data_IF_492918901785
#
_entry.id   IF_492918901785
#
_cell.length_a   1.000
_cell.length_b   1.000
_cell.length_c   1.000
_cell.angle_alpha   90.00
_cell.angle_beta   90.00
_cell.angle_gamma   90.00
#
_symmetry.space_group_name_H-M   'P 1'
#
loop_
_entity.id
_entity.type
_entity.pdbx_description
1 polymer ?
#
# COMPACT_ATOMS: atom_id res chain seq x y z
N UNK A 1 -52.98 -13.50 -61.74
CA UNK A 1 -52.17 -12.39 -61.75
C UNK A 1 -50.82 -13.38 -60.56
N UNK A 2 -49.58 -13.46 -61.02
CA UNK A 2 -48.47 -14.33 -60.82
C UNK A 2 -48.06 -14.27 -59.48
N UNK A 3 -47.62 -15.47 -59.40
CA UNK A 3 -46.55 -15.93 -57.99
C UNK A 3 -44.92 -14.99 -58.10
N UNK A 4 -44.93 -14.84 -57.07
CA UNK A 4 -43.33 -14.23 -56.37
C UNK A 4 -43.02 -14.12 -55.28
N UNK A 5 -42.98 -15.75 -54.73
CA UNK A 5 -42.33 -15.83 -53.20
C UNK A 5 -40.56 -15.36 -53.35
N UNK A 6 -40.15 -14.66 -52.65
CA UNK A 6 -39.17 -13.56 -52.40
C UNK A 6 -38.37 -14.72 -51.58
N UNK A 7 -37.25 -15.48 -51.49
CA UNK A 7 -36.35 -16.63 -51.27
C UNK A 7 -35.24 -15.26 -50.23
N UNK A 8 -35.35 -15.20 -48.80
CA UNK A 8 -34.32 -14.81 -48.06
C UNK A 8 -33.05 -15.03 -48.43
N UNK A 9 -32.07 -14.97 -49.00
CA UNK A 9 -30.33 -15.27 -49.47
C UNK A 9 -29.45 -15.30 -47.87
N UNK A 10 -29.04 -16.42 -47.38
CA UNK A 10 -28.43 -16.58 -46.36
C UNK A 10 -26.91 -16.03 -46.57
N UNK A 11 -26.34 -14.90 -45.93
CA UNK A 11 -25.24 -14.29 -46.57
C UNK A 11 -24.47 -15.41 -44.96
N UNK A 12 -23.44 -15.99 -45.83
CA UNK A 12 -22.68 -16.57 -44.98
C UNK A 12 -21.32 -15.97 -44.14
N UNK A 13 -21.23 -16.33 -42.77
CA UNK A 13 -19.97 -15.01 -42.10
C UNK A 13 -18.86 -15.67 -42.59
N UNK A 14 -18.43 -14.89 -43.45
CA UNK A 14 -16.61 -15.01 -42.97
C UNK A 14 -15.91 -14.74 -42.07
N UNK A 15 -15.68 -15.59 -41.53
CA UNK A 15 -13.91 -16.13 -40.31
C UNK A 15 -13.27 -15.59 -40.76
N UNK A 16 -12.58 -14.43 -40.05
CA UNK A 16 -11.14 -14.44 -40.47
C UNK A 16 -10.14 -15.25 -40.16
N UNK A 17 -9.94 -15.79 -41.01
CA UNK A 17 -8.35 -16.70 -41.17
C UNK A 17 -7.08 -15.97 -40.38
N UNK A 18 -6.63 -16.36 -39.31
CA UNK A 18 -5.27 -16.44 -38.52
C UNK A 18 -4.39 -16.97 -39.36
N UNK A 19 -3.03 -16.00 -39.53
CA UNK A 19 -1.93 -16.63 -40.57
C UNK A 19 -1.07 -16.52 -39.40
N UNK A 20 -0.73 -17.60 -38.85
CA UNK A 20 0.38 -18.64 -38.24
C UNK A 20 1.52 -17.56 -38.47
N UNK A 21 2.13 -16.53 -37.47
CA UNK A 21 3.08 -16.30 -37.48
C UNK A 21 4.04 -17.31 -37.59
N UNK A 22 5.49 -17.14 -37.82
CA UNK A 22 6.45 -18.23 -37.61
C UNK A 22 7.32 -17.33 -36.73
N UNK A 23 7.43 -18.47 -35.60
CA UNK A 23 8.39 -18.02 -34.36
C UNK A 23 10.03 -18.09 -34.75
N UNK A 24 10.03 -16.66 -34.54
CA UNK A 24 11.47 -16.30 -34.88
C UNK A 24 12.05 -16.27 -33.78
N UNK A 25 12.58 -17.19 -33.04
CA UNK A 25 13.61 -17.84 -31.59
C UNK A 25 15.11 -16.80 -32.17
N UNK A 26 15.37 -15.47 -30.97
CA UNK A 26 16.60 -14.87 -31.31
C UNK A 26 17.56 -16.56 -31.14
N UNK A 27 18.71 -16.36 -31.41
CA UNK A 27 19.84 -17.34 -31.08
C UNK A 27 20.48 -16.68 -29.49
N UNK A 28 19.74 -17.34 -28.87
CA UNK A 28 20.98 -17.42 -27.03
C UNK A 28 22.08 -17.54 -27.20
N UNK A 29 22.79 -16.60 -27.82
CA UNK A 29 24.55 -16.88 -27.78
C UNK A 29 24.64 -16.78 -26.36
N UNK A 30 25.20 -18.08 -25.57
CA UNK A 30 25.29 -17.95 -24.25
C UNK A 30 26.66 -17.71 -24.02
N UNK A 31 27.36 -16.58 -23.68
CA UNK A 31 28.69 -16.68 -23.58
C UNK A 31 28.94 -17.66 -22.32
N UNK A 32 29.54 -18.66 -22.35
CA UNK A 32 30.30 -19.02 -21.69
C UNK A 32 31.40 -18.38 -20.66
N UNK A 33 30.92 -17.60 -19.54
CA UNK A 33 31.72 -17.03 -18.03
C UNK A 33 32.58 -18.27 -17.36
N UNK A 34 33.42 -18.90 -18.18
CA UNK A 34 34.75 -19.46 -17.98
C UNK A 34 35.10 -19.10 -16.33
N UNK A 35 34.06 -19.44 -14.96
CA UNK A 35 34.74 -19.08 -13.79
C UNK A 35 36.19 -19.71 -13.75
N UNK A 36 37.33 -18.98 -14.29
CA UNK A 36 39.00 -19.52 -13.78
C UNK A 36 37.85 -19.96 -11.83
N UNK A 37 38.01 -21.35 -11.81
CA UNK A 37 38.61 -21.57 -10.67
C UNK A 37 39.87 -21.19 -10.10
N UNK A 38 39.75 -20.52 -9.19
CA UNK A 38 41.36 -20.30 -8.40
C UNK A 38 41.10 -21.23 -7.48
N UNK A 39 42.81 -21.32 -7.46
CA UNK A 39 43.07 -22.64 -6.72
C UNK A 39 42.78 -22.71 -5.45
N UNK A 40 42.44 -23.44 -4.46
CA UNK A 40 42.51 -24.32 -3.44
C UNK A 40 43.72 -23.69 -2.92
N UNK A 41 43.84 -23.12 -1.79
CA UNK A 41 44.85 -22.74 -0.81
C UNK A 41 44.16 -23.16 0.98
N UNK A 42 45.05 -24.04 0.99
CA UNK A 42 44.89 -24.66 2.41
C UNK A 42 45.13 -23.91 3.68
N UNK A 43 44.96 -24.16 4.86
CA UNK A 43 45.93 -23.73 5.84
C UNK A 43 45.67 -22.50 7.09
N UNK A 44 44.52 -21.84 7.58
CA UNK A 44 45.03 -21.19 8.40
C UNK A 44 45.10 -21.97 9.45
N UNK A 45 46.47 -21.48 10.37
CA UNK A 45 46.38 -22.37 11.43
C UNK A 45 45.46 -21.43 13.14
N UNK A 46 45.46 -22.00 13.61
CA UNK A 46 44.48 -21.99 14.87
C UNK A 46 45.10 -20.93 15.37
N UNK A 47 44.32 -19.97 16.08
CA UNK A 47 44.74 -19.47 17.27
C UNK A 47 44.92 -19.85 18.34
N UNK A 48 45.88 -19.65 19.62
CA UNK A 48 46.01 -20.38 21.08
C UNK A 48 44.81 -19.78 21.69
N UNK A 49 43.80 -20.44 22.32
CA UNK A 49 42.98 -20.49 23.51
C UNK A 49 44.06 -19.95 24.50
N UNK A 50 43.50 -18.58 25.12
CA UNK A 50 44.01 -18.28 26.49
C UNK A 50 43.03 -18.34 27.31
N UNK A 51 43.26 -19.15 27.95
CA UNK A 51 42.62 -19.63 29.82
C UNK A 51 43.54 -18.72 30.72
N UNK A 52 43.14 -18.03 31.44
CA UNK A 52 43.43 -17.66 32.75
C UNK A 52 42.42 -17.79 33.69
N UNK A 53 42.28 -18.67 34.44
CA UNK A 53 41.93 -19.22 36.12
C UNK A 53 42.63 -18.44 36.75
N UNK A 54 41.95 -17.48 37.68
CA UNK A 54 42.21 -17.62 39.00
C UNK A 54 41.15 -16.41 39.56
N UNK A 55 40.40 -17.68 40.30
CA UNK A 55 39.67 -17.20 41.70
C UNK A 55 40.36 -16.13 42.41
N UNK A 56 39.42 -14.98 42.89
CA UNK A 56 39.62 -14.31 43.87
C UNK A 56 38.14 -13.79 44.60
N UNK A 57 37.31 -14.07 45.50
CA UNK A 57 36.34 -13.69 46.64
C UNK A 57 36.03 -12.38 46.48
N UNK A 58 34.65 -12.11 46.13
CA UNK A 58 33.92 -11.22 46.89
C UNK A 58 34.29 -10.11 47.82
N UNK A 59 33.63 -8.98 47.32
CA UNK A 59 33.08 -7.75 48.13
C UNK A 59 32.10 -7.54 47.83
N UNK A 60 30.65 -7.70 48.29
CA UNK A 60 29.56 -6.97 48.25
C UNK A 60 29.64 -5.50 48.12
N UNK A 61 29.01 -4.74 47.66
CA UNK A 61 29.49 -3.17 48.12
C UNK A 61 27.54 -3.35 47.81
N UNK A 62 26.34 -3.00 49.36
CA UNK A 62 25.23 -2.34 49.10
C UNK A 62 25.08 -0.97 48.31
N UNK A 63 24.25 -0.71 47.45
CA UNK A 63 23.86 0.33 46.95
C UNK A 63 22.36 -0.16 46.66
N UNK A 64 21.57 0.22 47.09
CA UNK A 64 20.18 1.15 46.87
C UNK A 64 19.73 0.91 45.34
N UNK A 65 18.97 -0.07 45.02
CA UNK A 65 17.40 -0.02 44.27
C UNK A 65 16.94 1.10 44.71
N UNK A 66 17.12 2.19 43.19
CA UNK A 66 16.60 3.28 43.26
C UNK A 66 15.50 2.42 41.79
N UNK A 67 14.44 2.21 42.22
CA UNK A 67 13.29 1.66 41.26
C UNK A 67 12.88 3.47 40.84
N UNK A 68 13.39 3.69 39.40
CA UNK A 68 12.69 4.39 38.76
C UNK A 68 12.19 4.06 37.74
N UNK A 69 10.35 3.74 38.33
CA UNK A 69 9.73 3.81 37.98
C UNK A 69 9.29 4.79 36.67
N UNK A 70 9.78 4.72 35.48
CA UNK A 70 9.49 5.60 34.78
C UNK A 70 8.22 4.78 33.91
N UNK A 71 7.20 5.33 34.50
CA UNK A 71 6.03 4.51 33.39
C UNK A 71 5.92 4.52 32.30
N UNK A 72 6.12 3.65 31.81
CA UNK A 72 5.91 3.01 30.62
C UNK A 72 4.73 2.78 30.57
N UNK A 73 2.95 4.07 30.04
CA UNK A 73 2.17 3.71 29.98
C UNK A 73 1.89 3.28 28.66
N UNK A 74 2.57 1.99 28.80
CA UNK A 74 2.20 0.98 26.75
C UNK A 74 0.92 0.68 27.11
N UNK A 75 0.00 1.31 26.94
CA UNK A 75 -1.79 0.35 26.51
C UNK A 75 -1.45 -0.62 25.27
N UNK A 76 -0.48 -1.76 25.69
CA UNK A 76 -0.56 -2.84 24.62
C UNK A 76 -1.94 -2.95 24.29
N UNK A 77 -2.51 -2.60 23.50
CA UNK A 77 -3.25 -3.45 22.88
C UNK A 77 -2.65 -4.32 22.19
N UNK A 78 -3.36 -5.41 22.28
CA UNK A 78 -2.69 -6.96 21.92
C UNK A 78 -3.42 -7.16 20.46
N UNK A 79 -2.53 -6.56 20.12
CA UNK A 79 -2.36 -6.67 17.96
C UNK A 79 -1.99 -7.86 17.60
N UNK A 80 -3.01 -8.78 17.50
CA UNK A 80 -2.15 -9.85 16.61
C UNK A 80 -1.35 -9.86 15.49
N UNK A 81 -0.63 -10.90 15.00
CA UNK A 81 0.49 -10.39 14.27
C UNK A 81 -0.44 -10.30 12.96
N UNK A 82 -0.01 -8.73 12.56
CA UNK A 82 -0.50 -8.76 10.89
C UNK A 82 0.80 -8.32 10.12
N UNK A 83 -0.06 -9.37 8.65
CA UNK A 83 0.47 -9.64 7.97
C UNK A 83 1.40 -8.26 6.76
N UNK A 84 1.01 -7.15 7.19
CA UNK A 84 0.85 -5.60 6.48
C UNK A 84 1.85 -4.87 7.29
N UNK A 85 2.53 -4.03 7.16
CA UNK A 85 3.04 -2.93 8.11
C UNK A 85 2.50 -1.84 7.90
N UNK A 86 1.82 -1.25 6.71
CA UNK A 86 0.54 -0.26 7.24
C UNK A 86 -0.66 -0.84 6.31
N UNK A 87 -1.48 -0.08 6.98
CA UNK A 87 -3.00 0.18 6.23
C UNK A 87 -3.13 1.47 5.84
N UNK A 88 -3.72 1.42 4.47
CA UNK A 88 -4.17 2.71 3.90
C UNK A 88 -5.53 2.58 3.84
N UNK A 89 -6.33 4.30 4.22
CA UNK A 89 -7.46 4.29 3.97
C UNK A 89 -7.37 5.24 3.06
N UNK A 90 -8.87 4.23 1.95
CA UNK A 90 -9.08 5.41 0.71
C UNK A 90 -10.32 5.84 0.14
N UNK A 91 -11.21 6.24 -0.55
CA UNK A 91 -12.56 6.39 -0.51
C UNK A 91 -12.11 5.89 -2.33
N UNK A 92 -13.11 4.97 -2.42
CA UNK A 92 -13.43 4.34 -3.75
C UNK A 92 -14.07 5.20 -5.13
N UNK A 93 -14.91 6.11 -4.11
CA UNK A 93 -15.75 7.06 -5.38
C UNK A 93 -14.88 7.88 -5.56
N UNK A 94 -13.71 8.20 -5.14
CA UNK A 94 -12.92 9.50 -5.61
C UNK A 94 -11.61 9.02 -6.44
N UNK A 95 -12.19 9.59 -7.64
CA UNK A 95 -10.95 9.04 -8.85
C UNK A 95 -9.71 9.64 -8.91
N UNK A 96 -9.64 11.07 -8.24
CA UNK A 96 -8.08 11.27 -8.10
C UNK A 96 -7.19 10.04 -6.96
N UNK A 97 -8.13 9.74 -5.78
CA UNK A 97 -7.75 8.63 -4.41
C UNK A 97 -7.55 7.32 -5.69
N UNK A 98 -8.68 7.20 -6.47
CA UNK A 98 -8.64 5.55 -6.91
C UNK A 98 -6.85 5.37 -8.04
N UNK A 99 -6.57 6.64 -8.27
CA UNK A 99 -5.37 6.91 -9.66
C UNK A 99 -3.86 6.74 -8.23
N UNK A 100 -4.34 7.24 -7.11
CA UNK A 100 -3.03 6.79 -6.37
C UNK A 100 -3.11 5.77 -5.97
N UNK A 101 -3.91 4.88 -5.61
CA UNK A 101 -3.98 3.72 -4.77
C UNK A 101 -3.77 2.29 -5.78
N UNK A 102 -4.69 2.89 -7.26
CA UNK A 102 -3.80 1.71 -8.07
C UNK A 102 -2.26 1.58 -8.38
N UNK A 103 -1.60 2.54 -8.88
CA UNK A 103 0.27 2.81 -8.70
C UNK A 103 0.39 2.19 -7.52
N UNK A 104 -0.27 2.84 -6.17
CA UNK A 104 0.48 2.05 -5.42
C UNK A 104 0.08 0.47 -5.24
N UNK A 105 -1.04 -0.04 -5.61
CA UNK A 105 -1.43 -1.71 -5.72
C UNK A 105 -0.33 -2.35 -6.70
N UNK A 106 -0.14 -1.55 -7.69
CA UNK A 106 0.58 -2.15 -8.45
C UNK A 106 2.04 -2.13 -7.94
N UNK A 107 2.31 -1.61 -7.65
CA UNK A 107 4.00 -1.98 -7.07
C UNK A 107 3.87 -2.65 -5.60
N UNK A 108 2.66 -2.59 -4.82
CA UNK A 108 2.97 -3.16 -3.39
C UNK A 108 2.82 -4.77 -4.10
N UNK A 109 2.68 -5.38 -5.33
CA UNK A 109 2.37 -6.40 -5.56
C UNK A 109 4.49 -7.19 -5.59
N UNK A 110 5.02 -6.63 -5.24
CA UNK A 110 6.18 -6.82 -5.21
C UNK A 110 6.82 -6.91 -3.43
N UNK A 111 5.94 -6.28 -3.04
CA UNK A 111 6.19 -6.21 -1.35
C UNK A 111 5.65 -6.48 -0.55
N UNK A 112 4.02 -6.24 -0.45
CA UNK A 112 2.85 -7.27 0.07
C UNK A 112 2.76 -6.27 1.31
N UNK A 113 3.18 -5.03 1.82
CA UNK A 113 3.66 -4.83 2.79
C UNK A 113 2.15 -3.54 3.55
N UNK A 114 1.49 -3.44 2.07
CA UNK A 114 0.32 -2.61 2.17
C UNK A 114 -0.78 -3.03 2.30
N UNK A 115 -1.59 -2.84 3.30
CA UNK A 115 -3.17 -3.39 3.51
C UNK A 115 -4.13 -1.98 2.97
N UNK A 116 -4.67 -2.50 1.92
CA UNK A 116 -5.42 -1.29 1.42
C UNK A 116 -7.32 -1.55 1.93
N UNK A 117 -7.93 -0.36 2.31
CA UNK A 117 -9.35 -0.21 3.53
C UNK A 117 -9.92 0.40 2.13
N UNK A 118 -11.20 0.62 1.95
CA UNK A 118 -11.92 1.16 0.72
C UNK A 118 -12.98 2.17 1.93
N UNK A 119 -12.75 3.66 2.59
CA UNK A 119 -13.68 3.64 3.63
C UNK A 119 -15.65 3.87 2.90
N UNK A 120 -15.36 3.72 2.03
CA UNK A 120 -16.59 3.90 0.73
C UNK A 120 -17.86 2.52 0.78
N UNK A 121 -16.92 1.34 1.44
CA UNK A 121 -17.51 0.13 1.30
C UNK A 121 -18.58 -0.15 2.37
N UNK A 122 -19.34 -0.84 1.99
CA UNK A 122 -20.40 -0.92 2.83
C UNK A 122 -20.27 -2.12 4.36
N UNK A 123 -18.74 -2.90 3.91
CA UNK A 123 -18.18 -3.71 5.29
C UNK A 123 -17.10 -2.51 5.61
N UNK A 124 -16.89 -1.69 5.51
CA UNK A 124 -16.01 -0.92 6.37
C UNK A 124 -16.63 -0.60 7.86
N UNK A 125 -15.54 -1.34 8.93
CA UNK A 125 -15.57 -1.12 10.35
C UNK A 125 -14.65 0.11 10.71
N UNK A 126 -15.27 1.21 11.27
CA UNK A 126 -14.17 2.37 12.14
C UNK A 126 -13.78 1.66 13.16
N UNK A 127 -14.26 0.55 14.10
CA UNK A 127 -14.05 0.02 15.43
C UNK A 127 -12.04 -1.06 14.67
N UNK A 128 -11.91 -1.33 13.74
CA UNK A 128 -11.38 -2.04 12.75
C UNK A 128 -10.14 -1.14 13.19
N UNK A 129 -10.28 -0.07 12.41
CA UNK A 129 -9.81 1.12 11.81
C UNK A 129 -9.30 2.10 12.46
N UNK A 130 -9.36 2.03 13.68
CA UNK A 130 -8.86 2.94 15.46
C UNK A 130 -10.01 3.94 15.30
N UNK A 131 -11.11 3.68 15.32
CA UNK A 131 -12.86 4.45 15.57
C UNK A 131 -12.24 5.26 14.55
N UNK A 132 -11.79 5.48 13.47
CA UNK A 132 -12.14 6.23 11.85
C UNK A 132 -13.19 6.38 11.20
N UNK A 133 -14.26 6.86 11.71
CA UNK A 133 -15.67 7.14 11.07
C UNK A 133 -15.77 7.37 9.17
N UNK A 134 -16.03 6.91 8.39
CA UNK A 134 -16.38 7.57 7.20
C UNK A 134 -16.19 9.22 7.17
N UNK A 135 -16.32 9.62 7.78
CA UNK A 135 -16.72 11.37 7.85
C UNK A 135 -15.40 11.99 7.80
N UNK A 136 -14.61 11.43 9.12
CA UNK A 136 -13.21 11.87 9.64
C UNK A 136 -12.21 11.32 8.59
N UNK A 137 -12.57 10.13 7.67
CA UNK A 137 -11.52 9.21 6.81
C UNK A 137 -11.43 10.10 5.33
N UNK A 138 -12.80 10.27 5.14
CA UNK A 138 -13.09 11.12 3.93
C UNK A 138 -12.00 12.40 3.17
N UNK A 139 -12.13 13.50 4.17
CA UNK A 139 -11.55 14.26 4.17
C UNK A 139 -9.92 14.81 3.77
N UNK A 140 -9.20 13.71 4.36
CA UNK A 140 -7.67 13.64 4.33
C UNK A 140 -6.82 12.15 4.39
N UNK A 141 -5.93 12.12 3.33
CA UNK A 141 -5.54 10.72 3.54
C UNK A 141 -5.03 10.05 5.05
N UNK A 142 -5.57 9.00 5.47
CA UNK A 142 -4.93 8.20 6.31
C UNK A 142 -4.40 6.99 6.74
N UNK A 143 -3.47 6.89 7.44
CA UNK A 143 -2.76 5.51 7.30
C UNK A 143 -2.49 5.11 9.09
N UNK A 144 -2.64 3.75 8.70
CA UNK A 144 -2.34 3.30 9.85
C UNK A 144 -1.15 1.78 10.07
N UNK A 145 -0.52 2.71 10.59
CA UNK A 145 0.65 1.41 11.12
C UNK A 145 0.23 -0.18 11.75
N UNK A 146 1.32 -0.93 11.69
CA UNK A 146 1.16 -2.44 12.59
C UNK A 146 0.45 -2.42 13.75
N UNK A 147 1.19 -1.43 14.56
CA UNK A 147 1.29 -1.00 15.73
C UNK A 147 0.07 0.00 16.40
N UNK A 148 -0.84 0.19 15.86
CA UNK A 148 -2.04 1.00 15.45
C UNK A 148 -1.89 2.45 15.50
N UNK A 149 -0.33 3.01 15.37
CA UNK A 149 -0.42 4.51 15.05
C UNK A 149 -1.02 4.83 13.87
N UNK A 150 -1.68 6.16 14.07
CA UNK A 150 -2.45 6.91 12.57
C UNK A 150 -1.60 8.06 12.54
N UNK A 151 -1.40 7.86 11.09
CA UNK A 151 -0.87 9.01 10.43
C UNK A 151 -1.56 9.71 9.31
N UNK A 152 -1.27 11.13 9.21
CA UNK A 152 -2.35 11.79 7.86
C UNK A 152 -1.72 12.30 6.98
N UNK A 153 -1.95 12.87 6.22
CA UNK A 153 -1.63 13.68 5.05
C UNK A 153 -0.46 13.38 4.18
N UNK A 154 0.83 14.07 4.24
CA UNK A 154 1.98 14.34 3.85
C UNK A 154 2.76 13.16 4.46
N UNK A 155 2.44 13.11 5.74
CA UNK A 155 3.18 11.66 6.64
C UNK A 155 2.55 10.45 6.23
N UNK A 156 1.04 10.35 6.27
CA UNK A 156 0.64 9.06 5.45
C UNK A 156 1.19 8.86 4.27
N UNK A 157 1.45 9.49 3.49
CA UNK A 157 2.05 9.17 2.28
C UNK A 157 3.22 9.04 2.04
N UNK A 158 4.18 9.62 2.98
CA UNK A 158 5.83 9.56 2.92
C UNK A 158 5.85 7.72 3.53
N UNK A 159 4.88 7.50 4.35
CA UNK A 159 5.04 6.39 5.46
C UNK A 159 4.52 5.16 4.11
N UNK A 160 3.54 5.36 3.20
CA UNK A 160 3.05 4.45 2.27
C UNK A 160 4.42 4.34 0.85
N UNK A 161 4.61 5.66 0.82
CA UNK A 161 5.83 5.36 -0.12
C UNK A 161 6.99 4.41 0.06
N UNK A 162 7.51 4.75 1.12
CA UNK A 162 8.28 4.23 1.93
C UNK A 162 8.25 2.08 1.86
N UNK A 163 6.77 1.90 1.48
CA UNK A 163 6.66 0.66 2.29
C UNK A 163 6.80 -0.19 0.49
N UNK A 164 6.79 0.58 -0.17
CA UNK A 164 7.00 0.31 -2.00
C UNK A 164 7.98 0.77 -2.99
N UNK A 165 9.30 0.95 -2.10
CA UNK A 165 10.59 1.42 -2.44
C UNK A 165 10.61 2.97 -2.91
N UNK A 166 9.50 3.46 -2.56
CA UNK A 166 9.39 5.58 -3.43
C UNK A 166 9.83 5.80 -2.36
N UNK A 167 10.41 5.78 -0.69
CA UNK A 167 10.96 6.54 -0.01
C UNK A 167 11.73 7.91 -0.40
N UNK A 168 12.32 7.44 -1.80
CA UNK A 168 13.45 8.67 -2.47
C UNK A 168 13.10 9.97 -2.75
N UNK A 169 11.83 9.94 -3.16
CA UNK A 169 10.66 10.97 -4.01
C UNK A 169 10.59 11.79 -2.93
N UNK A 170 10.45 11.50 -1.64
CA UNK A 170 10.30 12.54 -0.53
C UNK A 170 11.87 13.19 -0.01
N UNK A 171 13.05 12.28 -0.33
CA UNK A 171 14.14 12.53 0.03
C UNK A 171 14.33 14.19 -1.07
N UNK A 172 14.37 14.11 -2.32
CA UNK A 172 14.48 15.00 -3.33
C UNK A 172 13.62 16.08 -2.84
N UNK A 173 12.27 15.79 -2.56
CA UNK A 173 11.01 17.44 -2.25
C UNK A 173 12.30 17.64 -0.96
N UNK A 174 12.64 17.33 0.18
CA UNK A 174 13.37 18.00 1.11
C UNK A 174 14.75 19.09 0.49
N UNK A 175 14.82 18.99 -0.42
CA UNK A 175 15.97 19.91 -0.82
C UNK A 175 14.94 20.97 -1.19
N UNK A 176 15.95 22.07 -0.56
CA UNK A 176 15.07 23.55 -0.61
C UNK A 176 14.52 24.37 -1.23
N UNK A 177 15.48 23.85 -2.75
CA UNK A 177 15.25 24.53 -4.58
C UNK A 177 13.92 23.76 -4.94
N UNK A 178 13.99 22.54 -4.56
CA UNK A 178 12.44 21.68 -5.30
C UNK A 178 11.47 22.26 -4.12
N UNK A 179 11.74 22.07 -2.80
CA UNK A 179 10.40 22.21 -2.32
C UNK A 179 9.67 23.62 -2.35
N UNK A 180 10.40 24.50 -2.42
CA UNK A 180 9.48 25.83 -3.03
C UNK A 180 8.71 25.72 -4.64
N UNK A 181 8.85 24.84 -5.49
CA UNK A 181 8.48 24.76 -6.63
C UNK A 181 7.62 23.73 -5.96
N UNK A 182 7.86 22.75 -5.89
CA UNK A 182 6.78 21.70 -5.62
C UNK A 182 5.41 22.58 -4.52
N UNK A 183 5.51 23.36 -3.77
CA UNK A 183 4.31 24.21 -2.75
C UNK A 183 4.22 25.10 -3.72
N UNK A 184 4.69 25.27 -5.16
CA UNK A 184 3.95 26.42 -6.17
C UNK A 184 3.05 25.64 -6.95
N UNK A 185 3.61 24.10 -7.21
CA UNK A 185 3.00 23.18 -8.10
C UNK A 185 1.50 23.14 -7.89
N UNK A 186 1.93 22.51 -6.29
CA UNK A 186 1.04 22.23 -5.58
C UNK A 186 -0.57 23.25 -5.11
N UNK A 187 -0.12 24.64 -4.59
CA UNK A 187 -0.88 25.32 -4.55
C UNK A 187 -1.67 25.72 -5.67
N UNK A 188 -1.21 25.82 -7.19
CA UNK A 188 -1.61 25.65 -8.17
C UNK A 188 -2.63 24.39 -8.23
N UNK A 189 -2.36 23.28 -8.14
CA UNK A 189 -3.47 22.25 -8.35
C UNK A 189 -4.53 21.88 -7.27
N UNK A 190 -4.06 22.30 -5.99
CA UNK A 190 -4.85 22.30 -4.83
C UNK A 190 -6.38 23.34 -5.51
N UNK A 191 -6.06 24.40 -5.71
CA UNK A 191 -7.19 25.16 -6.47
C UNK A 191 -8.37 24.31 -7.15
N UNK A 192 -7.38 24.37 -8.50
CA UNK A 192 -8.10 23.13 -9.29
C UNK A 192 -9.06 22.04 -9.46
N UNK A 193 -7.85 21.40 -7.99
CA UNK A 193 -8.34 19.63 -8.08
C UNK A 193 -9.84 19.71 -7.89
N UNK A 194 -11.00 20.21 -7.09
CA UNK A 194 -12.44 19.71 -7.22
C UNK A 194 -12.93 20.07 -8.22
N UNK A 195 -13.03 21.48 -9.28
CA UNK A 195 -13.44 21.25 -10.40
C UNK A 195 -13.13 20.19 -11.53
N UNK A 196 -12.01 19.59 -11.55
CA UNK A 196 -11.50 18.11 -12.32
C UNK A 196 -11.66 16.64 -11.57
N UNK A 197 -12.24 16.73 -10.40
CA UNK A 197 -12.99 15.07 -10.20
C UNK A 197 -14.31 15.49 -10.20
N UNK A 198 -15.47 16.28 -10.46
CA UNK A 198 -16.84 16.09 -10.76
C UNK A 198 -17.18 15.12 -9.42
N UNK A 199 -16.61 15.35 -8.29
CA UNK A 199 -17.78 14.95 -6.64
C UNK A 199 -18.39 15.80 -6.66
N UNK A 200 -19.48 15.20 -5.71
CA UNK A 200 -20.42 15.92 -5.50
C UNK A 200 -19.99 16.83 -4.18
N UNK A 201 -20.94 18.02 -3.71
CA UNK A 201 -20.09 18.43 -2.47
C UNK A 201 -20.69 17.19 -1.20
N UNK A 202 -19.79 17.58 -0.11
CA UNK A 202 -19.81 16.85 0.86
C UNK A 202 -20.86 16.20 1.58
N UNK A 203 -22.13 17.29 1.64
CA UNK A 203 -22.86 17.37 2.23
C UNK A 203 -24.13 16.26 1.73
N UNK A 204 -24.15 16.29 0.32
CA UNK A 204 -24.66 15.25 -0.87
C UNK A 204 -24.30 13.95 -0.13
N UNK A 205 -22.77 13.35 -0.36
CA UNK A 205 -22.68 12.35 -0.18
C UNK A 205 -23.37 11.69 1.22
N UNK A 206 -23.06 12.14 2.19
CA UNK A 206 -23.37 12.25 3.44
C UNK A 206 -24.86 12.15 3.45
N UNK A 207 -25.67 12.63 2.56
CA UNK A 207 -27.18 12.13 2.42
C UNK A 207 -27.14 10.99 1.59
N UNK A 208 -26.80 10.87 0.55
CA UNK A 208 -26.81 9.82 0.19
C UNK A 208 -26.43 8.40 0.65
N UNK A 209 -25.73 8.46 1.79
CA UNK A 209 -24.96 7.36 2.36
C UNK A 209 -26.06 7.21 3.40
N UNK A 210 -26.63 7.71 4.08
CA UNK A 210 -27.65 7.92 5.11
C UNK A 210 -28.84 7.73 4.46
N UNK A 211 -29.45 7.79 3.19
CA UNK A 211 -30.80 7.37 2.62
C UNK A 211 -30.57 5.82 2.21
N UNK A 212 -29.04 5.72 1.85
CA UNK A 212 -29.38 4.22 1.50
C UNK A 212 -29.46 2.70 2.69
N UNK A 213 -28.49 3.85 4.01
CA UNK A 213 -28.62 2.79 5.50
C UNK A 213 -30.13 2.79 6.13
N UNK A 214 -30.82 4.44 5.75
CA UNK A 214 -32.06 3.56 5.91
C UNK A 214 -32.78 2.87 5.23
N UNK A 215 -32.88 2.72 3.92
CA UNK A 215 -33.48 1.99 2.97
C UNK A 215 -32.84 0.46 3.44
N UNK A 216 -31.94 0.35 3.74
CA UNK A 216 -31.41 -1.09 3.98
C UNK A 216 -31.91 -1.46 5.46
N UNK A 217 -32.28 -0.51 5.94
CA UNK A 217 -32.66 -0.96 7.33
C UNK A 217 -34.36 -1.28 7.07
N UNK A 218 -35.32 -0.42 6.22
CA UNK A 218 -36.67 -1.03 5.97
C UNK A 218 -36.75 -2.07 5.05
N UNK A 219 -35.77 -2.76 5.05
CA UNK A 219 -35.84 -4.13 3.68
C UNK A 219 -35.20 -5.11 4.15
N UNK A 220 -35.67 -6.19 4.37
CA UNK A 220 -34.50 -7.66 4.35
C UNK A 220 -33.60 -7.79 3.28
N UNK A 221 -33.95 -6.84 1.98
CA UNK A 221 -32.86 -6.98 0.67
C UNK A 221 -31.63 -6.70 0.72
N UNK A 222 -31.09 -5.94 1.45
CA UNK A 222 -29.46 -5.63 1.15
C UNK A 222 -29.07 -7.18 1.44
N UNK A 223 -28.99 -8.02 1.06
CA UNK A 223 -28.28 -9.38 0.85
C UNK A 223 -27.57 -9.34 -0.62
N UNK A 224 -25.96 -8.25 -0.72
CA UNK A 224 -24.86 -8.84 -1.43
C UNK A 224 -25.39 -9.00 -2.69
#
# INVERSE_FOLDING_TARGET
MSLRIAAVSASRIAKPHNPSSPLFSPPFNNPKFQLHRLPHANAFPPLPIRKPGSQCYIRAISDRAVESTISKKEEEGEQSPKDWKIKMLYDGDCPLCMREVNMLRERNTSYGTIKFVDIGSDDYSPDENQGLDYQTAMGRIHAILSDGTVVTDVEAFRRLYEQVGLGWVYAITKYEPIGKIADSVYSFWAKYRLQVTGRPPMEEILEARRKKGEVCKDSDACKM
#
